data_IF_698423935673
#
_entry.id   IF_698423935673
#
_cell.length_a   1.000
_cell.length_b   1.000
_cell.length_c   1.000
_cell.angle_alpha   90.00
_cell.angle_beta   90.00
_cell.angle_gamma   90.00
#
_symmetry.space_group_name_H-M   'P 1'
#
loop_
_entity.id
_entity.type
_entity.pdbx_description
1 polymer ?
#
# COMPACT_ATOMS: atom_id res chain seq x y z
N UNK A 1 -3.64 -9.02 -3.05
CA UNK A 1 -2.91 -9.77 -1.72
C UNK A 1 -4.04 -9.62 -0.54
N UNK A 2 -3.41 -10.33 0.28
CA UNK A 2 -4.09 -10.48 1.80
C UNK A 2 -2.53 -10.89 2.39
N UNK A 3 -2.73 -10.52 3.68
CA UNK A 3 -1.63 -10.93 4.64
C UNK A 3 -2.55 -11.47 5.74
N UNK A 4 -2.51 -13.28 5.54
CA UNK A 4 -3.12 -14.10 6.35
C UNK A 4 -4.86 -13.26 6.07
N UNK A 5 -5.54 -13.08 6.86
CA UNK A 5 -7.18 -12.41 7.11
C UNK A 5 -7.09 -10.61 6.72
N UNK A 6 -6.15 -10.45 6.94
CA UNK A 6 -6.03 -8.97 6.67
C UNK A 6 -6.07 -8.71 5.00
N UNK A 7 -6.47 -7.95 4.13
CA UNK A 7 -6.04 -7.40 2.88
C UNK A 7 -5.33 -6.21 2.72
N UNK A 8 -4.44 -6.19 1.87
CA UNK A 8 -3.30 -4.77 1.52
C UNK A 8 -4.34 -3.61 1.22
N UNK A 9 -5.45 -3.72 0.88
CA UNK A 9 -6.44 -3.06 0.03
C UNK A 9 -7.00 -1.91 1.22
N UNK A 10 -7.45 -2.63 2.43
CA UNK A 10 -7.90 -1.63 3.64
C UNK A 10 -6.75 -1.54 4.15
N UNK A 11 -5.47 -1.77 4.46
CA UNK A 11 -4.12 -1.29 5.24
C UNK A 11 -3.77 0.06 4.18
N UNK A 12 -3.59 -0.34 3.04
CA UNK A 12 -3.06 0.77 2.21
C UNK A 12 -4.18 2.14 2.22
N UNK A 13 -5.46 1.61 2.07
CA UNK A 13 -6.72 3.31 2.03
C UNK A 13 -6.81 3.33 3.04
N UNK A 14 -6.76 2.94 4.29
CA UNK A 14 -7.62 3.37 5.51
C UNK A 14 -6.24 3.36 6.51
N UNK A 15 -5.67 3.37 6.94
CA UNK A 15 -4.37 2.75 8.04
C UNK A 15 -3.48 3.29 7.60
N UNK A 16 -3.45 4.73 6.96
CA UNK A 16 -2.60 5.62 7.21
C UNK A 16 -1.19 5.66 8.25
N UNK A 17 -1.71 5.65 9.36
CA UNK A 17 -1.23 5.83 10.44
C UNK A 17 -0.60 4.26 11.30
N UNK A 18 -0.64 3.27 10.80
CA UNK A 18 -0.38 1.89 10.74
C UNK A 18 1.18 2.01 11.03
N UNK A 19 2.16 2.98 10.17
CA UNK A 19 3.42 3.00 10.52
C UNK A 19 4.13 4.44 11.40
N UNK A 20 2.98 4.99 11.81
CA UNK A 20 2.74 6.09 12.70
C UNK A 20 2.77 7.12 12.31
N UNK A 21 2.44 7.32 11.19
CA UNK A 21 2.09 9.18 10.89
C UNK A 21 0.77 8.99 11.33
N UNK A 22 0.40 10.15 12.38
CA UNK A 22 -1.10 10.41 12.60
C UNK A 22 -1.51 11.52 11.89
N UNK A 23 -0.63 12.37 11.80
CA UNK A 23 -1.65 13.66 10.83
C UNK A 23 -2.00 13.33 9.31
N UNK A 24 -2.76 12.28 9.01
CA UNK A 24 -2.81 11.97 7.49
C UNK A 24 -4.11 11.16 7.31
N UNK A 25 -5.68 11.81 7.09
CA UNK A 25 -6.48 11.66 7.04
C UNK A 25 -6.68 10.76 5.30
N UNK A 26 -7.34 9.49 6.19
CA UNK A 26 -7.82 8.44 4.44
C UNK A 26 -8.45 8.90 4.05
N UNK A 27 -9.58 10.00 4.37
CA UNK A 27 -10.71 10.27 3.39
C UNK A 27 -9.75 11.73 2.54
N UNK A 28 -8.87 12.41 2.95
CA UNK A 28 -8.25 13.65 1.75
C UNK A 28 -6.63 12.51 1.06
N UNK A 29 -6.53 11.39 1.76
CA UNK A 29 -5.79 10.57 0.50
C UNK A 29 -6.26 10.06 -0.39
N UNK A 30 -7.64 9.61 -0.48
CA UNK A 30 -8.70 8.99 -1.53
C UNK A 30 -9.36 10.29 -2.31
N UNK A 31 -9.29 11.83 -1.53
CA UNK A 31 -9.45 12.34 -2.43
C UNK A 31 -8.65 12.89 -3.05
N UNK A 32 -7.19 13.02 -2.31
CA UNK A 32 -6.25 13.37 -3.30
C UNK A 32 -6.08 12.53 -4.68
N UNK A 33 -6.10 11.75 -4.18
CA UNK A 33 -5.62 10.27 -5.27
C UNK A 33 -7.25 11.07 -6.50
N UNK A 34 -8.43 10.46 -6.10
CA UNK A 34 -9.49 11.08 -7.02
C UNK A 34 -8.92 12.71 -8.13
N UNK A 35 -9.08 13.21 -7.32
CA UNK A 35 -8.09 14.63 -7.93
C UNK A 35 -6.96 14.32 -8.78
N UNK A 36 -6.14 13.23 -8.39
CA UNK A 36 -5.10 13.33 -9.37
C UNK A 36 -4.68 13.58 -10.84
N UNK A 37 -6.01 12.98 -11.42
CA UNK A 37 -6.31 13.12 -13.09
C UNK A 37 -5.93 12.03 -13.32
N UNK A 38 -6.38 11.70 -14.77
CA UNK A 38 -6.62 10.47 -15.31
C UNK A 38 -5.31 9.91 -15.50
N UNK A 39 -4.42 10.20 -16.08
CA UNK A 39 -2.78 9.69 -15.91
C UNK A 39 -2.28 8.65 -15.00
N UNK A 40 -2.79 9.49 -13.69
CA UNK A 40 -2.29 8.59 -12.05
C UNK A 40 -2.92 7.60 -11.51
N UNK A 41 -4.71 7.71 -12.37
CA UNK A 41 -5.39 6.98 -12.41
C UNK A 41 -5.07 5.54 -13.24
N UNK A 42 -4.36 5.21 -14.01
CA UNK A 42 -4.02 4.51 -14.90
C UNK A 42 -3.63 3.30 -14.45
N UNK A 43 -3.92 2.03 -14.80
CA UNK A 43 -3.41 1.00 -13.65
C UNK A 43 -2.02 0.52 -14.18
N UNK A 44 -1.77 1.07 -15.13
CA UNK A 44 -0.11 0.80 -15.54
C UNK A 44 0.82 1.90 -14.60
N UNK A 45 0.10 2.58 -14.44
CA UNK A 45 0.92 4.26 -13.78
C UNK A 45 0.64 3.60 -11.84
N UNK A 46 0.56 2.61 -11.27
CA UNK A 46 0.02 2.27 -10.37
C UNK A 46 1.42 2.25 -9.35
N UNK A 47 2.72 1.66 -9.60
CA UNK A 47 3.78 2.10 -8.56
C UNK A 47 4.29 3.28 -8.79
N UNK A 48 3.76 4.02 -9.68
CA UNK A 48 4.56 5.86 -9.90
C UNK A 48 3.45 6.00 -8.99
N UNK A 49 2.06 6.18 -9.18
CA UNK A 49 0.67 6.62 -8.67
C UNK A 49 1.19 6.91 -7.10
N UNK A 50 1.04 5.37 -6.29
CA UNK A 50 1.95 5.29 -5.35
C UNK A 50 3.07 6.09 -4.94
N UNK A 51 4.21 5.60 -5.53
CA UNK A 51 5.11 6.62 -5.01
C UNK A 51 5.46 8.14 -4.67
N UNK A 52 4.52 8.85 -5.92
CA UNK A 52 4.17 9.96 -5.92
C UNK A 52 3.38 10.94 -4.85
N UNK A 53 1.84 9.90 -4.85
CA UNK A 53 0.93 10.71 -4.21
C UNK A 53 0.99 9.86 -2.83
N UNK A 54 0.76 8.81 -2.59
CA UNK A 54 0.73 7.74 -1.63
C UNK A 54 1.77 7.85 -0.75
N UNK A 55 3.14 7.32 -0.83
CA UNK A 55 3.89 7.11 -0.37
C UNK A 55 4.50 8.05 0.88
N UNK A 56 4.30 9.49 0.20
CA UNK A 56 4.64 10.85 1.38
C UNK A 56 3.42 11.04 2.72
N UNK A 57 2.47 10.03 2.53
CA UNK A 57 1.72 10.18 3.17
C UNK A 57 1.38 8.78 4.51
N UNK A 58 2.59 7.59 4.13
CA UNK A 58 2.74 6.65 4.82
C UNK A 58 4.30 7.00 5.56
N UNK A 59 4.64 6.22 6.76
CA UNK A 59 5.83 6.04 6.39
C UNK A 59 6.83 4.83 5.63
N UNK A 60 6.43 4.96 4.24
CA UNK A 60 7.06 4.11 3.24
C UNK A 60 7.40 4.80 2.33
N UNK A 61 8.69 4.34 1.89
CA UNK A 61 9.33 4.85 0.77
C UNK A 61 8.80 5.03 -0.41
N UNK A 62 8.40 3.38 -1.04
CA UNK A 62 7.68 3.48 -1.94
C UNK A 62 7.00 1.69 -2.25
N UNK A 63 6.19 1.31 -3.06
CA UNK A 63 5.19 0.51 -3.09
C UNK A 63 5.84 -0.91 -2.49
N UNK A 64 6.76 -1.07 -3.18
CA UNK A 64 7.59 -2.29 -2.20
C UNK A 64 7.64 -2.36 -1.21
N UNK A 65 8.33 -1.15 -0.36
CA UNK A 65 8.67 -1.11 0.96
C UNK A 65 7.22 -1.33 2.03
N UNK A 66 6.47 -0.74 1.48
CA UNK A 66 4.92 -0.94 2.14
C UNK A 66 4.23 -2.30 1.93
N UNK A 67 4.45 -2.84 1.06
CA UNK A 67 3.91 -4.36 0.59
C UNK A 67 4.86 -5.41 1.42
N UNK A 68 6.29 -5.12 2.00
CA UNK A 68 7.39 -5.83 2.36
C UNK A 68 7.34 -5.82 4.06
N UNK A 69 6.76 -4.23 4.42
CA UNK A 69 7.07 -3.83 5.69
C UNK A 69 5.07 -4.40 6.39
N UNK A 70 4.36 -4.25 5.66
CA UNK A 70 2.79 -5.12 6.00
C UNK A 70 3.57 -6.80 5.97
N UNK A 71 4.17 -7.17 5.19
CA UNK A 71 3.91 -8.73 5.25
C UNK A 71 5.24 -8.88 6.51
N UNK A 72 6.02 -8.11 6.72
CA UNK A 72 7.04 -8.53 7.98
C UNK A 72 5.81 -8.42 9.35
N UNK A 73 4.94 -7.51 9.29
CA UNK A 73 4.08 -7.13 10.17
C UNK A 73 3.44 -8.24 10.60
N UNK A 74 2.18 -8.58 9.40
CA UNK A 74 1.28 -9.31 9.55
C UNK A 74 1.66 -10.93 9.20
N UNK A 75 2.88 -11.73 8.33
CA UNK A 75 3.31 -12.67 8.11
C UNK A 75 4.85 -13.06 8.41
N UNK A 76 5.16 -12.71 9.35
CA UNK A 76 6.62 -12.24 9.64
C UNK A 76 7.46 -13.91 9.04
N UNK A 77 6.54 -14.86 9.30
CA UNK A 77 7.39 -16.16 8.88
C UNK A 77 7.92 -16.68 7.71
N UNK A 78 7.36 -15.96 6.61
CA UNK A 78 7.41 -16.13 4.99
C UNK A 78 8.14 -15.08 4.56
N UNK A 79 9.10 -15.33 3.80
CA UNK A 79 9.88 -14.41 3.03
C UNK A 79 9.32 -13.86 1.85
N UNK A 80 9.58 -12.27 1.39
CA UNK A 80 8.93 -12.00 0.05
C UNK A 80 8.34 -12.27 -0.87
N UNK A 81 9.37 -13.66 -1.14
CA UNK A 81 9.07 -14.58 -2.13
C UNK A 81 7.75 -15.55 -1.93
N UNK A 82 8.26 -16.07 -1.13
CA UNK A 82 7.28 -17.24 -0.86
C UNK A 82 5.32 -16.89 -0.16
N UNK A 83 5.82 -15.59 0.16
CA UNK A 83 4.16 -14.84 0.85
C UNK A 83 3.83 -14.43 -0.86
N UNK A 84 4.53 -13.93 -1.69
CA UNK A 84 4.10 -13.43 -3.31
C UNK A 84 3.82 -14.54 -4.10
N UNK A 85 4.34 -15.65 -4.07
CA UNK A 85 3.69 -16.74 -4.73
C UNK A 85 2.49 -17.60 -4.01
N UNK A 86 1.99 -17.32 -3.02
CA UNK A 86 0.93 -17.71 -2.00
C UNK A 86 -0.32 -16.94 -2.64
N UNK A 87 -0.04 -15.65 -2.70
CA UNK A 87 -1.14 -14.24 -3.03
C UNK A 87 -1.61 -14.06 -4.63
N UNK A 88 -0.46 -14.42 -5.32
CA UNK A 88 -0.71 -14.86 -6.53
C UNK A 88 -1.21 -15.57 -7.45
N UNK A 89 -1.97 -15.78 -8.07
CA UNK A 89 -2.96 -16.73 -9.05
C UNK A 89 -2.46 -17.03 -10.39
N UNK A 90 -1.19 -16.45 -10.51
CA UNK A 90 -0.50 -16.79 -11.70
C UNK A 90 0.41 -18.35 -11.72
#
# INVERSE_FOLDING_TARGET
>A
FKYRDTKAKDLVMYHLDFFGKSNSSALDNVIELGKSGYNNLLAKNNVITYNVLLAKNYKTNNLFDALEKYRKAFVPDKTNNEWFKEQTKA
#
